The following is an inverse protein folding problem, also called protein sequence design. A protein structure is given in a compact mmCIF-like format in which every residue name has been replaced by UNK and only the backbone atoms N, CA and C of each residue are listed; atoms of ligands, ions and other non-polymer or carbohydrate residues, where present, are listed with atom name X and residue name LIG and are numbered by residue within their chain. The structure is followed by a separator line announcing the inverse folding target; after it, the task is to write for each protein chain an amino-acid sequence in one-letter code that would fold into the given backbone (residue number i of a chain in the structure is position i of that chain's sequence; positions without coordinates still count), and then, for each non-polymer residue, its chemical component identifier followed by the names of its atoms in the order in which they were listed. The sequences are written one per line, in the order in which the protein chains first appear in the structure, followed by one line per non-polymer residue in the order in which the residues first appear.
data_IF_000708024832
#
_entry.id   IF_000708024832
#
_cell.length_a   1.000
_cell.length_b   1.000
_cell.length_c   1.000
_cell.angle_alpha   90.00
_cell.angle_beta   90.00
_cell.angle_gamma   90.00
#
_symmetry.space_group_name_H-M   'P 1'
#
loop_
_entity.id
_entity.type
_entity.pdbx_description
1 polymer ?
#
# COMPACT_ATOMS: atom_id res chain seq x y z
N UNK A 1 -27.91 -28.69 25.67
CA UNK A 1 -28.44 -27.33 25.34
C UNK A 1 -29.27 -27.03 26.93
N UNK A 2 -28.54 -26.75 27.58
CA UNK A 2 -28.95 -26.32 29.06
C UNK A 2 -30.09 -25.16 29.21
N UNK A 3 -31.25 -25.70 29.00
CA UNK A 3 -32.82 -24.93 29.39
C UNK A 3 -32.68 -24.67 30.46
N UNK A 4 -31.90 -23.06 30.75
CA UNK A 4 -32.05 -22.69 32.38
C UNK A 4 -33.78 -22.11 32.28
N UNK A 5 -34.81 -22.64 33.27
CA UNK A 5 -35.55 -22.53 33.49
C UNK A 5 -35.73 -21.82 34.35
N UNK A 6 -36.08 -20.29 34.40
CA UNK A 6 -36.52 -19.41 35.06
C UNK A 6 -37.01 -19.59 35.98
N UNK A 7 -37.22 -19.75 37.56
CA UNK A 7 -38.39 -20.12 38.20
C UNK A 7 -39.85 -19.14 38.25
N UNK A 8 -40.76 -19.58 38.51
CA UNK A 8 -42.02 -18.78 38.91
C UNK A 8 -41.92 -17.70 39.39
N UNK A 9 -41.46 -17.68 40.77
CA UNK A 9 -41.14 -15.93 41.30
C UNK A 9 -40.20 -14.88 40.46
N UNK A 10 -39.31 -15.72 40.04
CA UNK A 10 -38.41 -14.72 38.60
C UNK A 10 -39.53 -14.40 37.60
N UNK A 11 -40.22 -15.09 37.29
CA UNK A 11 -40.46 -14.98 35.72
C UNK A 11 -41.87 -14.04 36.37
N UNK A 12 -42.55 -14.04 37.39
CA UNK A 12 -43.66 -12.91 38.40
C UNK A 12 -43.26 -11.46 38.68
N UNK A 13 -41.97 -11.70 39.09
CA UNK A 13 -41.17 -10.60 39.23
C UNK A 13 -41.02 -9.77 38.05
N UNK A 14 -40.50 -10.40 37.12
CA UNK A 14 -40.17 -9.60 36.02
C UNK A 14 -41.32 -9.24 34.96
N UNK A 15 -42.43 -10.07 34.96
CA UNK A 15 -43.66 -9.38 34.79
C UNK A 15 -44.36 -8.23 35.26
N UNK A 16 -44.12 -8.25 36.29
CA UNK A 16 -44.50 -6.68 37.50
C UNK A 16 -43.53 -5.96 36.91
N UNK A 17 -42.30 -5.79 36.68
CA UNK A 17 -41.24 -4.70 36.41
C UNK A 17 -41.34 -4.52 35.00
N UNK A 18 -41.72 -5.56 33.95
CA UNK A 18 -41.93 -4.94 32.60
C UNK A 18 -43.61 -4.06 32.66
N UNK A 19 -44.31 -4.98 33.22
CA UNK A 19 -45.63 -3.91 33.37
C UNK A 19 -45.35 -2.55 33.05
N UNK A 20 -44.82 -2.42 34.24
CA UNK A 20 -44.49 -0.77 34.94
C UNK A 20 -43.77 -0.55 34.14
N UNK A 21 -42.84 -0.53 33.75
CA UNK A 21 -41.62 0.09 32.74
C UNK A 21 -42.36 0.49 31.47
N UNK A 22 -43.31 -0.22 30.63
CA UNK A 22 -43.95 -0.08 29.66
C UNK A 22 -45.25 0.55 30.00
N UNK A 23 -45.74 1.37 31.16
CA UNK A 23 -46.38 2.36 31.51
C UNK A 23 -45.88 3.80 31.44
N UNK A 24 -44.68 3.19 32.16
CA UNK A 24 -43.84 4.71 32.11
C UNK A 24 -42.37 4.86 31.22
N UNK A 25 -42.44 4.16 30.18
CA UNK A 25 -41.39 4.68 29.29
C UNK A 25 -41.90 4.26 27.93
N UNK A 26 -41.74 4.81 27.03
CA UNK A 26 -42.66 4.95 25.57
C UNK A 26 -41.90 4.54 24.83
N UNK A 27 -40.44 4.50 24.68
CA UNK A 27 -39.55 4.03 23.90
C UNK A 27 -39.26 1.78 24.24
N UNK A 28 -39.58 2.30 25.08
CA UNK A 28 -39.31 0.63 26.00
C UNK A 28 -40.90 -0.19 25.29
N UNK A 29 -41.98 0.43 25.62
CA UNK A 29 -42.81 -0.19 25.12
C UNK A 29 -43.09 -0.33 22.97
N UNK A 30 -42.42 0.71 22.66
CA UNK A 30 -42.47 0.57 21.22
C UNK A 30 -41.62 -0.71 20.77
N UNK A 31 -40.47 -0.53 21.31
CA UNK A 31 -39.25 -1.67 21.16
C UNK A 31 -39.80 -3.14 21.43
N UNK A 32 -40.63 -3.01 22.59
CA UNK A 32 -41.30 -4.88 22.82
C UNK A 32 -42.64 -5.06 21.78
N UNK A 33 -43.51 -3.87 21.36
CA UNK A 33 -44.40 -4.20 20.17
C UNK A 33 -43.34 -4.33 18.93
N UNK A 34 -42.29 -3.86 18.64
CA UNK A 34 -41.71 -4.19 17.64
C UNK A 34 -40.94 -5.79 17.38
N UNK A 35 -40.64 -6.05 18.86
CA UNK A 35 -40.57 -7.76 19.43
C UNK A 35 -41.56 -8.51 18.85
N UNK A 36 -42.66 -8.07 19.54
CA UNK A 36 -43.45 -9.07 19.43
C UNK A 36 -44.37 -9.06 17.88
N UNK A 37 -43.93 -7.80 16.91
CA UNK A 37 -44.11 -8.10 15.66
C UNK A 37 -42.82 -8.93 14.56
N UNK A 38 -42.00 -9.29 15.34
CA UNK A 38 -40.53 -9.57 14.87
C UNK A 38 -39.52 -8.93 14.08
N UNK A 39 -40.44 -7.37 13.97
CA UNK A 39 -39.34 -6.22 13.54
C UNK A 39 -37.98 -5.56 14.48
N UNK A 40 -37.59 -6.41 15.32
CA UNK A 40 -36.38 -5.57 15.71
C UNK A 40 -35.02 -6.33 14.79
N UNK A 41 -34.89 -5.32 14.04
CA UNK A 41 -33.74 -5.59 13.63
C UNK A 41 -32.50 -5.25 14.40
N UNK A 42 -32.09 -7.00 14.99
CA UNK A 42 -30.59 -6.98 15.82
C UNK A 42 -29.39 -7.06 15.04
N UNK A 43 -29.60 -6.34 13.95
CA UNK A 43 -28.40 -5.90 12.99
C UNK A 43 -27.62 -4.58 13.86
N UNK A 44 -26.47 -5.66 14.58
CA UNK A 44 -25.43 -5.57 15.22
C UNK A 44 -25.38 -4.11 14.64
N UNK A 45 -24.49 -2.60 15.59
CA UNK A 45 -23.78 -1.79 14.81
C UNK A 45 -23.10 -2.30 14.10
N UNK A 46 -22.81 -2.27 12.54
CA UNK A 46 -22.03 -2.19 11.71
C UNK A 46 -20.48 -2.26 12.57
N UNK A 47 -19.92 -3.19 13.24
CA UNK A 47 -18.19 -2.89 13.10
C UNK A 47 -17.42 -2.61 12.36
N UNK A 48 -16.65 -1.53 12.01
CA UNK A 48 -15.98 -0.90 10.70
C UNK A 48 -15.01 -2.17 10.09
N UNK A 49 -15.54 -2.97 9.26
CA UNK A 49 -14.47 -3.58 8.98
C UNK A 49 -13.14 -3.04 8.77
N UNK A 50 -11.99 -4.08 9.09
CA UNK A 50 -10.97 -3.54 8.95
C UNK A 50 -10.22 -3.71 7.59
N UNK A 51 -9.87 -3.02 6.94
CA UNK A 51 -9.63 -2.91 5.79
C UNK A 51 -8.82 -4.34 5.38
N UNK A 52 -9.82 -5.71 4.47
CA UNK A 52 -8.73 -6.98 4.00
C UNK A 52 -7.53 -6.32 3.50
N UNK A 53 -6.36 -7.01 4.09
CA UNK A 53 -4.96 -6.89 3.06
C UNK A 53 -5.50 -7.36 1.87
N UNK A 54 -5.12 -6.20 0.92
CA UNK A 54 -5.21 -6.40 -0.19
C UNK A 54 -4.21 -7.70 -0.80
N UNK A 55 -4.86 -8.56 -2.20
CA UNK A 55 -4.27 -9.86 -2.29
C UNK A 55 -3.24 -9.43 -2.82
N UNK A 56 -2.03 -10.33 -2.75
CA UNK A 56 -1.20 -10.07 -3.54
C UNK A 56 -1.11 -10.50 -5.06
N UNK A 57 -1.00 -9.46 -5.96
CA UNK A 57 -0.62 -9.86 -7.56
C UNK A 57 0.89 -10.18 -7.47
N UNK A 58 1.12 -11.12 -8.11
CA UNK A 58 2.44 -11.26 -8.79
C UNK A 58 2.26 -10.37 -10.52
N UNK A 59 3.21 -9.80 -10.70
CA UNK A 59 3.75 -9.03 -12.03
C UNK A 59 4.27 -9.61 -12.57
N UNK A 60 4.14 -9.30 -14.09
CA UNK A 60 4.61 -9.91 -15.16
C UNK A 60 6.34 -9.48 -14.74
N UNK A 61 7.10 -10.79 -15.07
CA UNK A 61 8.04 -11.36 -14.33
C UNK A 61 9.46 -10.26 -16.13
N UNK A 62 8.30 -10.69 -17.10
CA UNK A 62 9.48 -10.36 -18.08
C UNK A 62 9.41 -9.36 -18.53
N UNK A 63 8.79 -8.60 -17.83
CA UNK A 63 9.10 -6.63 -18.12
C UNK A 63 10.55 -6.65 -17.04
N UNK A 64 10.25 -6.73 -15.68
CA UNK A 64 11.22 -6.62 -14.82
C UNK A 64 12.99 -7.36 -15.34
N UNK A 65 12.93 -8.81 -15.54
CA UNK A 65 13.57 -8.74 -16.22
C UNK A 65 14.40 -8.25 -17.83
N UNK A 66 13.34 -7.75 -18.94
CA UNK A 66 13.63 -6.63 -19.65
C UNK A 66 14.45 -5.90 -19.26
N UNK A 67 14.06 -4.97 -18.22
CA UNK A 67 14.64 -3.63 -17.54
C UNK A 67 16.06 -3.73 -17.14
N UNK A 68 16.11 -5.23 -16.33
CA UNK A 68 17.14 -5.56 -15.70
C UNK A 68 18.60 -5.84 -16.97
N UNK A 69 18.12 -6.71 -18.29
CA UNK A 69 18.69 -6.66 -19.14
C UNK A 69 19.36 -5.53 -19.63
N UNK A 70 18.46 -4.53 -19.92
CA UNK A 70 18.84 -3.44 -20.54
C UNK A 70 19.86 -2.33 -19.88
N UNK A 71 19.29 -2.50 -18.67
CA UNK A 71 20.44 -2.16 -17.27
C UNK A 71 22.13 -2.62 -17.71
N UNK A 72 22.18 -3.74 -17.61
CA UNK A 72 23.13 -4.69 -17.53
C UNK A 72 24.17 -4.15 -19.32
N UNK A 73 22.98 -4.31 -20.25
CA UNK A 73 23.94 -3.78 -21.34
C UNK A 73 24.50 -2.53 -21.69
N UNK A 74 23.64 -1.53 -20.98
CA UNK A 74 23.89 -0.47 -21.01
C UNK A 74 25.01 0.28 -20.19
N UNK A 75 25.16 -0.09 -18.91
CA UNK A 75 25.47 0.20 -17.97
C UNK A 75 26.47 -0.75 -16.78
N UNK A 76 26.45 -2.35 -17.49
CA UNK A 76 26.70 -3.27 -16.64
C UNK A 76 26.59 -3.38 -15.26
N UNK A 77 25.00 -3.21 -15.36
CA UNK A 77 24.78 -3.13 -13.87
C UNK A 77 24.88 -4.00 -12.86
N UNK A 78 24.44 -5.15 -13.11
CA UNK A 78 24.68 -6.41 -12.47
C UNK A 78 26.04 -6.91 -12.24
N UNK A 79 26.74 -6.60 -13.40
CA UNK A 79 28.45 -6.82 -13.11
C UNK A 79 28.65 -6.29 -11.63
N UNK A 80 28.48 -5.34 -11.73
CA UNK A 80 29.20 -4.04 -10.84
C UNK A 80 28.17 -4.26 -9.26
N UNK A 81 27.36 -4.90 -9.56
CA UNK A 81 26.60 -5.18 -8.32
C UNK A 81 27.35 -6.55 -7.93
N UNK A 82 27.87 -7.35 -8.81
CA UNK A 82 28.28 -8.68 -8.50
C UNK A 82 29.98 -8.86 -8.19
N UNK A 83 30.55 -7.67 -8.24
CA UNK A 83 31.94 -7.17 -8.14
C UNK A 83 32.25 -7.14 -6.81
N UNK A 84 33.43 -7.65 -5.78
CA UNK A 84 33.41 -7.68 -4.94
C UNK A 84 34.10 -6.11 -4.37
N UNK A 85 33.58 -5.38 -4.24
CA UNK A 85 34.51 -3.84 -4.42
C UNK A 85 35.51 -3.87 -3.32
N UNK A 86 35.60 -4.36 -1.96
CA UNK A 86 35.89 -4.10 -1.00
C UNK A 86 37.74 -3.82 -1.07
N UNK A 87 38.20 -4.68 -2.17
CA UNK A 87 40.00 -4.01 -2.48
C UNK A 87 40.16 -3.14 -3.14
N UNK A 88 38.80 -2.21 -3.94
CA UNK A 88 39.46 -1.50 -4.35
C UNK A 88 39.54 0.06 -3.83
N UNK A 89 40.27 1.16 -4.29
CA UNK A 89 40.09 2.25 -3.64
C UNK A 89 38.38 3.06 -4.12
N UNK A 90 38.45 4.34 -2.99
CA UNK A 90 37.28 4.97 -3.65
C UNK A 90 37.47 5.95 -5.06
N UNK A 91 38.68 5.89 -5.82
CA UNK A 91 39.00 6.57 -7.08
C UNK A 91 38.65 5.17 -8.29
N UNK A 92 39.03 4.24 -7.92
CA UNK A 92 38.82 2.80 -8.53
C UNK A 92 37.02 2.85 -8.76
N UNK A 93 36.56 3.05 -7.49
CA UNK A 93 34.81 2.85 -7.19
C UNK A 93 34.33 3.87 -7.82
N UNK A 94 35.14 5.47 -8.15
CA UNK A 94 34.27 6.65 -8.52
C UNK A 94 34.71 6.18 -9.71
N UNK A 95 35.53 5.89 -10.83
CA UNK A 95 35.54 5.48 -12.10
C UNK A 95 35.03 4.91 -12.80
N UNK A 96 34.78 3.65 -12.07
CA UNK A 96 33.42 2.90 -12.34
C UNK A 96 32.22 3.20 -12.14
N UNK A 97 31.74 3.69 -10.90
CA UNK A 97 30.46 3.80 -10.79
C UNK A 97 30.20 5.43 -11.73
N UNK A 98 30.64 5.68 -12.35
CA UNK A 98 30.19 6.80 -13.43
C UNK A 98 30.06 6.35 -14.60
N UNK A 99 30.57 5.33 -15.28
CA UNK A 99 30.49 4.52 -16.13
C UNK A 99 29.25 3.96 -16.31
N UNK A 100 29.33 3.04 -14.89
CA UNK A 100 27.74 2.59 -14.64
C UNK A 100 26.41 3.22 -14.21
N UNK A 101 26.58 4.39 -13.63
CA UNK A 101 25.58 5.04 -13.96
C UNK A 101 25.12 6.40 -14.96
N UNK A 102 26.14 6.48 -15.96
CA UNK A 102 25.62 6.79 -16.88
C UNK A 102 24.89 6.48 -18.08
N UNK A 103 25.10 4.97 -18.11
CA UNK A 103 24.86 3.84 -18.63
C UNK A 103 23.11 3.56 -18.12
N UNK A 104 23.20 3.30 -17.00
CA UNK A 104 22.15 3.21 -16.16
C UNK A 104 21.00 4.35 -16.25
N UNK A 105 21.56 5.72 -16.06
CA UNK A 105 20.75 7.04 -16.62
C UNK A 105 20.68 6.78 -17.67
N UNK A 106 21.38 6.97 -19.11
CA UNK A 106 20.49 6.41 -20.18
C UNK A 106 19.40 5.97 -21.06
N UNK A 107 19.52 4.43 -19.80
CA UNK A 107 18.64 3.49 -19.87
C UNK A 107 17.23 3.99 -19.47
N UNK A 108 17.35 4.51 -18.21
CA UNK A 108 16.17 5.05 -17.36
C UNK A 108 15.54 6.70 -18.35
N UNK A 109 16.67 7.32 -18.99
CA UNK A 109 15.91 8.62 -19.62
C UNK A 109 15.02 7.88 -20.96
N UNK A 110 16.00 6.94 -21.92
CA UNK A 110 15.38 6.60 -23.11
C UNK A 110 13.82 5.59 -22.70
N UNK A 111 14.31 5.33 -21.66
CA UNK A 111 12.68 4.26 -21.59
C UNK A 111 11.79 4.47 -20.19
N UNK A 112 11.77 5.75 -19.76
CA UNK A 112 10.89 6.04 -18.60
C UNK A 112 10.82 7.47 -18.72
N UNK A 113 9.74 8.21 -18.63
CA UNK A 113 9.61 9.81 -17.99
C UNK A 113 9.04 9.43 -16.78
N UNK A 114 9.44 9.95 -16.33
CA UNK A 114 10.00 10.13 -14.59
C UNK A 114 10.03 11.28 -14.15
N UNK A 115 8.28 11.88 -13.60
CA UNK A 115 8.25 12.90 -12.79
C UNK A 115 8.34 13.08 -11.12
N UNK A 116 7.97 14.39 -10.36
CA UNK A 116 7.78 14.05 -8.95
C UNK A 116 6.07 14.23 -8.83
N UNK A 117 6.02 13.19 -8.06
CA UNK A 117 4.75 13.50 -7.47
C UNK A 117 4.14 14.64 -6.71
N UNK A 118 4.79 15.51 -6.48
CA UNK A 118 4.39 16.78 -5.64
C UNK A 118 4.94 17.86 -6.49
N UNK A 119 4.13 18.90 -7.24
CA UNK A 119 5.19 20.07 -7.93
C UNK A 119 5.19 20.92 -6.91
N UNK A 120 5.55 20.80 -5.65
CA UNK A 120 5.54 22.27 -4.96
C UNK A 120 7.48 21.81 -4.61
N UNK A 121 7.91 22.83 -4.07
CA UNK A 121 9.24 22.45 -3.69
C UNK A 121 9.64 22.34 -2.56
N UNK A 122 10.75 21.43 -2.60
CA UNK A 122 11.36 20.53 -1.16
C UNK A 122 11.63 21.72 -0.27
N UNK A 123 11.12 21.66 1.29
CA UNK A 123 11.21 22.46 2.04
C UNK A 123 10.28 23.58 2.36
N UNK A 124 8.92 23.53 1.68
CA UNK A 124 7.82 24.25 1.98
C UNK A 124 6.80 23.48 2.92
N UNK A 125 6.35 24.25 3.78
CA UNK A 125 5.35 23.82 4.76
C UNK A 125 3.91 23.33 3.33
N UNK A 126 3.45 22.02 3.65
CA UNK A 126 1.86 22.18 3.33
C UNK A 126 0.91 21.53 3.94
N UNK A 127 -0.23 21.53 3.58
CA UNK A 127 -1.27 20.79 4.30
C UNK A 127 -2.05 19.63 3.71
N UNK A 128 -1.90 18.42 4.12
CA UNK A 128 -2.82 17.37 3.32
C UNK A 128 -3.84 17.31 4.34
N UNK A 129 -5.09 17.48 3.07
CA UNK A 129 -6.53 17.36 3.35
C UNK A 129 -6.88 15.78 4.04
N UNK A 130 -8.05 15.78 4.42
CA UNK A 130 -8.78 14.21 4.47
C UNK A 130 -8.66 13.98 3.22
N UNK A 131 -8.44 12.56 2.98
CA UNK A 131 -8.57 12.37 2.23
C UNK A 131 -7.81 11.85 1.04
N UNK A 132 -6.59 12.43 1.48
CA UNK A 132 -4.83 12.31 1.12
C UNK A 132 -4.53 11.21 0.74
N UNK A 133 -4.00 11.10 -0.73
CA UNK A 133 -3.90 9.52 -1.52
C UNK A 133 -2.09 9.22 -0.52
N UNK A 134 -2.93 8.23 0.17
CA UNK A 134 -1.57 7.37 1.31
C UNK A 134 -0.45 6.49 0.93
N UNK A 135 -1.06 6.43 -0.76
CA UNK A 135 0.15 5.49 -1.87
C UNK A 135 1.18 6.43 -2.39
N UNK A 136 0.71 7.70 -2.74
CA UNK A 136 1.50 8.76 -3.30
C UNK A 136 2.42 9.52 -1.99
N UNK A 137 1.48 9.79 -1.14
CA UNK A 137 2.21 10.46 0.05
C UNK A 137 2.51 9.74 1.17
N UNK A 138 3.49 10.18 1.86
CA UNK A 138 3.94 8.88 2.89
C UNK A 138 3.81 9.77 4.36
N UNK A 139 3.31 9.86 5.14
CA UNK A 139 3.66 11.04 6.69
C UNK A 139 4.81 10.52 7.12
N UNK A 140 6.37 11.15 7.35
CA UNK A 140 6.76 11.12 8.28
C UNK A 140 7.01 11.61 9.97
N UNK A 141 7.95 11.48 10.94
CA UNK A 141 7.63 11.48 12.19
C UNK A 141 6.77 11.31 12.80
N UNK A 142 6.38 12.27 14.08
CA UNK A 142 5.21 12.13 14.92
C UNK A 142 3.70 12.05 14.46
N UNK A 143 3.20 11.74 13.63
CA UNK A 143 1.77 11.80 13.34
C UNK A 143 0.63 10.99 13.96
N UNK A 144 0.21 12.02 14.78
CA UNK A 144 -0.64 12.34 15.45
C UNK A 144 -2.38 13.14 15.18
N UNK A 145 -3.25 12.96 15.83
CA UNK A 145 -4.78 13.04 15.25
C UNK A 145 -5.06 12.16 13.89
N UNK A 146 -5.93 13.34 13.20
CA UNK A 146 -6.68 12.93 11.80
C UNK A 146 -6.46 14.43 11.11
N UNK A 147 -6.21 13.96 10.21
CA UNK A 147 -6.22 15.12 8.78
C UNK A 147 -7.27 16.31 8.82
N UNK A 148 -6.86 17.63 8.69
CA UNK A 148 -5.78 17.89 7.88
C UNK A 148 -4.14 17.42 8.56
N UNK A 149 -3.36 17.60 7.83
CA UNK A 149 -1.81 17.53 8.23
C UNK A 149 -1.55 18.42 7.94
N UNK A 150 -0.33 19.55 9.26
CA UNK A 150 0.50 20.13 8.68
C UNK A 150 2.37 19.69 8.61
N UNK A 151 3.31 19.43 7.85
CA UNK A 151 4.12 19.32 7.49
C UNK A 151 4.78 20.13 6.47
N UNK A 152 6.33 20.02 6.51
CA UNK A 152 7.14 19.92 5.62
C UNK A 152 7.47 19.50 4.64
N UNK A 153 7.45 19.58 3.34
CA UNK A 153 8.23 18.54 2.00
C UNK A 153 9.15 18.23 2.25
N UNK A 154 9.69 17.18 2.82
CA UNK A 154 11.19 16.30 2.43
C UNK A 154 11.42 15.73 1.34
N UNK A 155 10.93 15.21 0.33
CA UNK A 155 10.88 14.62 -0.93
C UNK A 155 9.86 14.54 -1.62
N UNK A 156 10.26 15.16 -2.79
CA UNK A 156 8.53 15.14 -3.75
C UNK A 156 8.02 13.87 -4.37
N UNK A 157 9.16 13.17 -4.25
CA UNK A 157 8.35 11.34 -4.94
C UNK A 157 8.87 11.96 -5.78
N UNK A 158 8.66 10.43 -6.49
CA UNK A 158 9.06 10.07 -7.62
C UNK A 158 8.03 9.37 -8.54
N UNK A 159 7.33 9.79 -9.22
CA UNK A 159 6.49 8.98 -10.33
C UNK A 159 6.81 8.45 -11.91
N UNK A 160 6.70 7.50 -12.06
CA UNK A 160 6.21 6.86 -14.07
C UNK A 160 5.44 7.44 -14.40
N UNK A 161 5.47 8.28 -15.34
CA UNK A 161 4.14 9.16 -15.89
C UNK A 161 4.26 8.44 -17.39
N UNK A 162 5.09 8.17 -17.84
CA UNK A 162 5.13 6.83 -19.31
C UNK A 162 6.63 6.27 -19.37
N UNK A 163 5.90 5.04 -20.02
CA UNK A 163 6.63 3.94 -20.09
C UNK A 163 6.89 3.75 -21.79
N UNK A 164 7.91 3.48 -22.41
CA UNK A 164 8.26 3.01 -23.69
C UNK A 164 9.48 1.65 -23.69
N UNK A 165 9.07 0.52 -23.15
CA UNK A 165 10.34 -0.36 -23.67
C UNK A 165 10.24 -0.85 -25.11
N UNK A 166 11.30 -1.32 -25.34
CA UNK A 166 11.55 -2.32 -26.54
C UNK A 166 10.73 -3.20 -26.88
N UNK A 167 10.62 -3.76 -27.21
CA UNK A 167 9.56 -5.32 -27.81
C UNK A 167 10.55 -6.24 -27.87
N UNK A 168 9.95 -7.27 -27.21
CA UNK A 168 10.70 -8.32 -27.44
C UNK A 168 10.47 -9.52 -28.33
N UNK A 169 11.75 -9.82 -29.34
CA UNK A 169 11.55 -11.05 -30.18
C UNK A 169 10.92 -12.33 -29.46
N UNK A 170 10.08 -12.97 -30.21
CA UNK A 170 9.24 -14.33 -29.92
C UNK A 170 10.49 -15.13 -30.29
N UNK A 171 10.20 -16.05 -28.67
CA UNK A 171 11.59 -16.95 -28.64
C UNK A 171 12.88 -16.41 -27.93
N UNK A 172 13.05 -15.02 -27.95
CA UNK A 172 13.80 -14.59 -26.20
C UNK A 172 13.87 -15.11 -25.10
N UNK A 173 14.69 -15.72 -24.71
CA UNK A 173 14.63 -16.02 -23.41
C UNK A 173 15.05 -15.13 -22.30
N UNK A 174 14.37 -13.90 -22.03
CA UNK A 174 14.37 -12.84 -20.56
C UNK A 174 15.28 -12.96 -19.74
N UNK A 175 15.56 -14.36 -19.41
CA UNK A 175 16.01 -14.74 -18.19
C UNK A 175 17.21 -14.61 -18.50
N UNK A 176 18.40 -14.69 -19.43
CA UNK A 176 19.63 -14.62 -20.14
C UNK A 176 19.83 -13.17 -20.01
N UNK A 177 20.14 -12.69 -19.05
CA UNK A 177 20.38 -11.15 -19.08
C UNK A 177 21.24 -10.33 -20.01
N UNK A 178 22.49 -11.44 -20.01
CA UNK A 178 23.83 -11.18 -21.01
C UNK A 178 24.14 -12.42 -21.44
N UNK A 179 24.72 -12.61 -22.44
CA UNK A 179 25.15 -13.81 -22.98
C UNK A 179 26.63 -14.41 -22.68
N UNK A 180 27.01 -15.49 -22.18
CA UNK A 180 28.54 -15.76 -22.30
C UNK A 180 29.25 -15.41 -23.93
N UNK A 181 29.84 -14.82 -23.59
CA UNK A 181 31.43 -14.47 -25.01
C UNK A 181 32.01 -15.66 -24.17
N UNK A 182 32.50 -16.45 -25.67
CA UNK A 182 33.70 -17.21 -25.75
C UNK A 182 34.22 -17.30 -27.47
N UNK A 183 36.10 -16.82 -26.88
CA UNK A 183 37.11 -16.56 -28.30
C UNK A 183 37.50 -17.25 -28.15
N UNK A 184 37.68 -17.91 -29.78
CA UNK A 184 38.16 -19.15 -30.44
C UNK A 184 39.62 -18.48 -31.10
#
# INVERSE_FOLDING_TARGET
MKQSQLSFFNRLTLALRVFGRILTHDEFAENLLRLERGELDLSTPAVPELPKPAALRQTLPDSALQLLALLQQEGRFVDFLKENVTAYSDAEIGGAARVVHEGCYKVIRDHFQIDPVRSETEGVQLTLPSGFDAAAVRLTGNVVGQPPFVGTLMHRGWQVTAIKLPKLAEGHDVRVLAPAEVEL
#
